data_IF_738615060635
#
_entry.id   IF_738615060635
#
_cell.length_a   1.000
_cell.length_b   1.000
_cell.length_c   1.000
_cell.angle_alpha   90.00
_cell.angle_beta   90.00
_cell.angle_gamma   90.00
#
_symmetry.space_group_name_H-M   'P 1'
#
loop_
_entity.id
_entity.type
_entity.pdbx_description
1 polymer ?
#
# COMPACT_ATOMS: atom_id res chain seq x y z
N UNK A 1 -4.06 2.58 4.60
CA UNK A 1 -4.41 1.37 5.49
C UNK A 1 -4.31 0.15 4.88
N UNK A 2 -2.78 -0.18 5.70
CA UNK A 2 -2.08 -1.14 5.09
C UNK A 2 -3.07 -2.81 5.59
N UNK A 3 -3.41 -3.48 4.32
CA UNK A 3 -3.92 -4.47 4.63
C UNK A 3 -3.36 -5.99 4.21
N UNK A 4 -4.00 -7.25 4.78
CA UNK A 4 -3.17 -8.59 4.38
C UNK A 4 -4.13 -9.07 3.47
N UNK A 5 -3.80 -9.39 2.56
CA UNK A 5 -4.13 -9.95 1.61
C UNK A 5 -3.73 -11.71 1.20
N UNK A 6 -4.85 -12.39 0.52
CA UNK A 6 -4.36 -13.60 0.59
C UNK A 6 -4.43 -14.20 -1.13
N UNK A 7 -3.40 -14.24 -1.66
CA UNK A 7 -3.40 -14.41 -3.53
C UNK A 7 -3.83 -15.97 -3.20
N UNK A 8 -4.49 -16.55 -3.96
CA UNK A 8 -4.56 -17.95 -4.51
C UNK A 8 -4.47 -18.50 -5.89
N UNK A 9 -3.48 -18.76 -6.42
CA UNK A 9 -2.88 -19.29 -7.42
C UNK A 9 -4.59 -20.67 -7.89
N UNK A 10 -4.19 -21.45 -9.20
CA UNK A 10 -5.23 -22.05 -9.64
C UNK A 10 -4.96 -23.52 -8.84
N UNK A 11 -3.82 -23.49 -8.85
CA UNK A 11 -3.46 -24.82 -8.16
C UNK A 11 -3.75 -24.55 -6.32
N UNK A 12 -4.28 -23.63 -6.04
CA UNK A 12 -4.55 -23.16 -4.62
C UNK A 12 -3.87 -23.32 -3.28
N UNK A 13 -2.21 -23.04 -3.90
CA UNK A 13 -1.03 -22.39 -3.31
C UNK A 13 -1.63 -20.94 -2.55
N UNK A 14 -1.65 -20.83 -1.61
CA UNK A 14 -1.90 -19.64 -0.64
C UNK A 14 -0.30 -18.67 -0.54
N UNK A 15 -0.45 -17.52 -1.00
CA UNK A 15 0.54 -16.22 -0.96
C UNK A 15 0.10 -15.03 -0.73
N UNK A 16 0.51 -15.07 0.83
CA UNK A 16 -0.09 -13.61 2.14
C UNK A 16 0.74 -12.58 1.35
N UNK A 17 0.25 -11.59 0.98
CA UNK A 17 0.30 -10.51 0.36
C UNK A 17 0.66 -9.38 1.60
N UNK A 18 0.91 -8.25 1.57
CA UNK A 18 0.86 -6.67 2.34
C UNK A 18 0.30 -6.10 1.14
N UNK A 19 -0.55 -4.98 1.66
CA UNK A 19 -0.67 -4.12 0.42
C UNK A 19 -1.53 -3.12 1.02
N UNK A 20 -1.47 -1.83 0.51
CA UNK A 20 -2.08 -0.48 0.72
C UNK A 20 -3.67 -0.82 0.20
N UNK A 21 -4.54 -0.19 1.35
CA UNK A 21 -5.67 0.29 0.98
C UNK A 21 -5.62 1.94 0.73
N UNK A 22 -5.99 2.55 -0.06
CA UNK A 22 -5.84 3.78 0.26
C UNK A 22 -7.96 4.36 0.03
N UNK A 23 -8.06 4.53 1.41
CA UNK A 23 -9.56 5.22 1.34
C UNK A 23 -9.57 6.24 1.08
N UNK A 24 -9.95 6.63 -0.06
CA UNK A 24 -10.43 7.78 -0.61
C UNK A 24 -11.83 8.14 -0.07
N UNK A 25 -12.51 9.63 -0.07
CA UNK A 25 -13.78 9.66 0.09
C UNK A 25 -13.58 10.72 -1.69
N UNK A 26 -14.94 10.06 -2.34
CA UNK A 26 -15.28 10.64 -3.61
C UNK A 26 -14.68 12.18 -3.68
N UNK A 27 -15.46 13.15 -2.57
CA UNK A 27 -14.96 14.10 -2.87
C UNK A 27 -13.48 14.95 -2.75
N UNK A 28 -12.31 13.91 -2.55
CA UNK A 28 -11.03 14.32 -2.90
C UNK A 28 -10.60 13.77 -3.91
N UNK A 29 -11.22 12.84 -4.81
CA UNK A 29 -10.65 12.18 -5.87
C UNK A 29 -9.54 13.05 -6.56
N UNK A 30 -10.32 14.19 -7.30
CA UNK A 30 -10.20 14.65 -8.70
C UNK A 30 -9.12 16.04 -8.38
N UNK A 31 -8.62 16.04 -7.66
CA UNK A 31 -7.20 16.81 -6.92
C UNK A 31 -5.78 16.27 -6.91
N UNK A 32 -6.12 14.84 -6.60
CA UNK A 32 -5.46 13.96 -6.28
C UNK A 32 -4.88 12.11 -6.42
N UNK A 33 -5.88 11.92 -7.77
CA UNK A 33 -5.84 10.83 -8.50
C UNK A 33 -4.73 10.26 -8.59
N UNK A 34 -3.54 10.67 -9.44
CA UNK A 34 -2.55 9.84 -9.87
C UNK A 34 -1.68 9.84 -8.54
N UNK A 35 -1.55 10.41 -7.82
CA UNK A 35 -0.77 10.47 -6.50
C UNK A 35 -1.38 9.09 -5.70
N UNK A 36 -2.68 9.22 -5.55
CA UNK A 36 -3.27 8.15 -4.80
C UNK A 36 -3.72 6.67 -5.40
N UNK A 37 -3.65 6.54 -6.50
CA UNK A 37 -3.62 5.59 -7.72
C UNK A 37 -2.48 4.82 -7.88
N UNK A 38 -0.83 5.76 -7.60
CA UNK A 38 0.31 4.97 -7.34
C UNK A 38 0.60 4.47 -5.85
N UNK A 39 0.11 4.91 -4.86
CA UNK A 39 0.37 4.83 -3.52
C UNK A 39 0.66 2.94 -3.19
N UNK A 40 -0.42 2.20 -3.55
CA UNK A 40 -0.12 0.72 -3.72
C UNK A 40 0.93 0.37 -4.28
N UNK A 41 1.25 0.56 -4.98
CA UNK A 41 2.20 -0.06 -5.67
C UNK A 41 3.75 0.74 -5.11
N UNK A 42 3.99 1.91 -4.73
CA UNK A 42 5.11 2.35 -4.42
C UNK A 42 5.15 2.13 -3.10
N UNK A 43 4.28 1.31 -2.34
CA UNK A 43 4.24 0.34 -0.75
C UNK A 43 4.95 -0.94 -1.43
N UNK A 44 4.11 -1.57 -2.05
CA UNK A 44 4.89 -2.65 -2.57
C UNK A 44 6.22 -2.77 -3.06
N UNK A 45 6.96 -1.61 -3.88
CA UNK A 45 8.19 -1.42 -3.64
C UNK A 45 9.44 -0.99 -2.96
N UNK A 46 8.69 -0.72 -1.50
CA UNK A 46 9.20 0.03 -0.58
C UNK A 46 9.32 -1.90 0.27
N UNK A 47 8.04 -2.62 0.51
CA UNK A 47 8.15 -3.76 0.56
C UNK A 47 9.45 -4.51 0.54
N UNK A 48 9.62 -4.80 -1.28
CA UNK A 48 10.39 -5.23 -1.97
C UNK A 48 12.31 -5.22 -1.52
N UNK A 49 12.55 -3.27 -1.78
CA UNK A 49 13.43 -2.63 -0.92
C UNK A 49 14.15 -2.98 0.13
N UNK A 50 12.96 -2.91 1.13
CA UNK A 50 13.74 -2.76 2.56
C UNK A 50 13.17 -3.71 3.56
N UNK A 51 11.86 -4.46 2.70
CA UNK A 51 11.47 -5.35 3.94
C UNK A 51 10.18 -5.19 4.30
N UNK A 52 9.60 -5.89 4.98
CA UNK A 52 8.78 -5.85 6.08
C UNK A 52 8.42 -4.32 6.83
N UNK A 53 9.24 -4.08 7.81
CA UNK A 53 9.53 -3.17 8.98
C UNK A 53 9.72 -2.17 8.75
N UNK A 54 10.93 -1.88 7.82
CA UNK A 54 11.27 -0.60 7.31
C UNK A 54 10.46 -0.08 6.43
N UNK A 55 9.65 -1.13 5.39
CA UNK A 55 8.69 -0.26 4.57
C UNK A 55 7.82 0.40 5.27
N UNK A 56 7.01 -0.25 6.57
CA UNK A 56 6.07 0.47 7.40
C UNK A 56 6.57 1.10 7.82
N UNK A 57 7.50 1.46 8.28
CA UNK A 57 8.01 2.71 8.95
C UNK A 57 8.31 4.09 7.79
N UNK A 58 8.69 3.80 7.12
CA UNK A 58 8.99 4.55 5.74
C UNK A 58 7.36 5.22 5.91
N UNK A 59 6.60 4.16 5.67
CA UNK A 59 4.50 5.02 5.36
C UNK A 59 4.41 5.29 6.35
N UNK A 60 4.78 4.97 7.58
CA UNK A 60 4.31 6.17 8.82
C UNK A 60 4.66 7.53 8.45
N UNK A 61 6.41 7.45 8.57
CA UNK A 61 7.09 8.63 8.55
C UNK A 61 6.27 9.59 7.34
N UNK A 62 6.27 9.00 6.28
CA UNK A 62 5.49 9.77 4.85
C UNK A 62 4.32 10.28 5.25
N UNK A 63 3.49 9.47 6.07
CA UNK A 63 1.88 10.12 5.96
C UNK A 63 1.75 11.16 7.11
N UNK A 64 2.88 10.86 8.13
CA UNK A 64 3.15 11.97 9.44
C UNK A 64 3.65 12.99 9.23
N UNK A 65 4.76 12.95 8.31
CA UNK A 65 5.09 14.08 7.43
C UNK A 65 4.11 14.97 6.90
N UNK A 66 3.02 15.06 6.59
CA UNK A 66 2.22 16.24 5.93
C UNK A 66 0.79 16.23 6.43
N UNK A 67 1.30 16.50 7.79
CA UNK A 67 0.71 17.39 9.21
C UNK A 67 1.11 18.84 9.23
#
# INVERSE_FOLDING_TARGET
MVVWKIHIDEEGRTTPVLDLLTKVPEQVLEQNMATIENAPARFRSLLRLFGIEAAIENLIRAVASKT
#
